data_IF_020193146832
#
_entry.id   IF_020193146832
#
_cell.length_a   1.000
_cell.length_b   1.000
_cell.length_c   1.000
_cell.angle_alpha   90.00
_cell.angle_beta   90.00
_cell.angle_gamma   90.00
#
_symmetry.space_group_name_H-M   'P 1'
#
loop_
_entity.id
_entity.type
_entity.pdbx_description
1 polymer ?
#
# COMPACT_ATOMS: atom_id res chain seq x y z
N UNK A 1 70.93 -11.49 80.06
CA UNK A 1 69.94 -10.46 79.57
C UNK A 1 70.46 -9.67 78.78
N UNK A 2 69.73 -9.67 77.34
CA UNK A 2 70.44 -8.75 75.98
C UNK A 2 69.15 -9.01 74.74
N UNK A 3 68.39 -8.30 75.34
CA UNK A 3 67.44 -8.40 74.25
C UNK A 3 67.99 -7.53 72.74
N UNK A 4 67.19 -7.90 71.80
CA UNK A 4 67.77 -7.77 70.60
C UNK A 4 66.51 -6.93 69.83
N UNK A 5 67.05 -5.58 69.16
CA UNK A 5 65.44 -4.88 69.25
C UNK A 5 64.69 -5.49 67.65
N UNK A 6 63.62 -5.18 67.60
CA UNK A 6 62.28 -5.40 66.51
C UNK A 6 62.57 -3.86 66.15
N UNK A 7 63.02 -4.12 64.54
CA UNK A 7 63.32 -2.70 63.60
C UNK A 7 61.98 -3.02 62.61
N UNK A 8 61.26 -1.75 63.33
CA UNK A 8 59.97 -1.40 62.73
C UNK A 8 60.37 -0.66 61.27
N UNK A 9 59.85 -1.29 60.05
CA UNK A 9 60.09 -1.11 59.17
C UNK A 9 59.16 0.40 58.78
N UNK A 10 58.98 1.76 59.63
CA UNK A 10 58.46 2.65 58.95
C UNK A 10 58.15 2.91 57.00
N UNK A 11 56.68 2.35 56.87
CA UNK A 11 56.45 2.95 55.85
C UNK A 11 56.54 4.03 55.37
N UNK A 12 56.97 5.01 54.50
CA UNK A 12 57.26 6.09 53.68
C UNK A 12 55.75 6.56 52.98
N UNK A 13 54.68 7.08 53.75
CA UNK A 13 53.85 7.99 52.96
C UNK A 13 54.52 8.92 52.54
N UNK A 14 54.47 9.02 51.29
CA UNK A 14 54.81 10.17 50.19
C UNK A 14 53.42 11.00 49.94
N UNK A 15 53.37 11.93 50.33
CA UNK A 15 52.36 12.77 49.92
C UNK A 15 52.42 13.27 48.56
N UNK A 16 51.33 13.47 47.69
CA UNK A 16 51.29 13.90 46.68
C UNK A 16 51.68 15.40 46.52
N UNK A 17 52.60 15.85 45.20
CA UNK A 17 52.96 17.51 45.24
C UNK A 17 52.02 18.11 44.61
N UNK A 18 52.12 19.02 44.53
CA UNK A 18 50.72 19.82 43.96
C UNK A 18 50.72 19.73 42.27
N UNK A 19 52.40 19.87 42.19
CA UNK A 19 52.61 19.78 40.54
C UNK A 19 52.34 18.66 39.67
N UNK A 20 52.55 17.41 40.57
CA UNK A 20 52.10 16.04 40.11
C UNK A 20 50.57 16.14 40.16
N UNK A 21 49.69 16.41 40.43
CA UNK A 21 48.30 16.52 40.53
C UNK A 21 48.07 17.61 39.51
N UNK A 22 48.32 18.56 39.20
CA UNK A 22 47.84 19.53 38.02
C UNK A 22 48.31 18.84 36.71
N UNK A 23 49.59 17.92 36.48
CA UNK A 23 49.90 17.30 35.28
C UNK A 23 48.97 15.84 35.36
N UNK A 24 48.65 15.78 36.06
CA UNK A 24 48.07 14.54 36.21
C UNK A 24 46.04 14.73 35.68
N UNK A 25 45.97 15.93 35.99
CA UNK A 25 44.29 16.79 35.54
C UNK A 25 44.28 17.16 34.00
N UNK A 26 45.97 17.51 33.53
CA UNK A 26 45.79 18.16 32.50
C UNK A 26 45.95 16.81 31.57
N UNK A 27 46.73 15.96 32.01
CA UNK A 27 46.69 14.59 31.18
C UNK A 27 45.36 13.72 30.96
N UNK A 28 44.81 13.97 31.82
CA UNK A 28 43.12 13.31 32.45
C UNK A 28 42.32 14.38 31.08
N UNK A 29 42.57 15.60 31.26
CA UNK A 29 41.41 16.78 30.12
C UNK A 29 41.66 16.23 28.50
N UNK A 30 42.99 16.02 28.31
CA UNK A 30 43.64 15.62 27.04
C UNK A 30 42.84 14.17 26.80
N UNK A 31 43.28 13.41 27.72
CA UNK A 31 42.43 11.63 27.53
C UNK A 31 41.37 11.95 26.96
N UNK A 32 39.87 12.52 28.10
CA UNK A 32 38.86 12.85 27.92
C UNK A 32 38.36 13.33 26.82
N UNK A 33 39.35 14.26 25.83
CA UNK A 33 39.03 15.14 24.94
C UNK A 33 39.07 14.11 23.57
N UNK A 34 39.97 13.27 23.62
CA UNK A 34 40.15 12.53 22.85
C UNK A 34 39.87 11.47 22.37
N UNK A 35 39.06 11.01 23.86
CA UNK A 35 37.80 9.90 23.52
C UNK A 35 36.48 10.35 22.91
N UNK A 36 35.85 11.78 23.59
CA UNK A 36 35.06 12.29 23.30
C UNK A 36 34.73 12.49 21.87
N UNK A 37 35.88 13.08 21.00
CA UNK A 37 35.96 12.82 19.69
C UNK A 37 35.59 11.21 18.89
N UNK A 38 35.88 10.33 19.55
CA UNK A 38 35.89 9.19 19.09
C UNK A 38 34.47 8.53 19.49
N UNK A 39 33.75 9.00 20.66
CA UNK A 39 32.89 8.83 21.52
C UNK A 39 31.55 8.87 20.09
N UNK A 40 32.10 10.21 20.28
CA UNK A 40 31.05 11.11 19.53
C UNK A 40 30.68 10.81 17.69
N UNK A 41 31.94 10.27 17.06
CA UNK A 41 31.95 9.60 16.21
C UNK A 41 31.18 8.32 15.88
N UNK A 42 31.59 8.02 16.60
CA UNK A 42 30.86 6.06 16.99
C UNK A 42 29.20 6.50 17.16
N UNK A 43 28.89 7.21 17.79
CA UNK A 43 27.45 7.79 18.31
C UNK A 43 27.06 7.92 17.20
N UNK A 44 27.45 9.18 16.21
CA UNK A 44 26.54 9.38 14.63
C UNK A 44 26.65 8.26 13.90
N UNK A 45 27.80 7.61 13.98
CA UNK A 45 27.62 6.67 13.11
C UNK A 45 26.41 5.29 13.26
N UNK A 46 26.62 5.19 14.42
CA UNK A 46 25.79 4.17 15.19
C UNK A 46 23.96 4.51 14.59
N UNK A 47 24.07 6.02 15.19
CA UNK A 47 22.50 6.56 14.88
C UNK A 47 22.28 7.05 13.51
N UNK A 48 23.47 6.76 12.03
CA UNK A 48 23.07 6.84 10.90
C UNK A 48 22.55 4.82 10.72
N UNK A 49 23.42 4.44 10.96
CA UNK A 49 22.89 2.96 10.72
C UNK A 49 22.07 2.55 11.26
N UNK A 50 21.26 2.55 12.16
CA UNK A 50 20.42 2.63 12.97
C UNK A 50 19.01 3.16 12.03
N UNK A 51 19.25 4.53 11.69
CA UNK A 51 17.91 5.03 10.31
C UNK A 51 17.52 4.63 9.43
N UNK A 52 18.90 3.96 8.99
CA UNK A 52 18.95 3.43 7.45
C UNK A 52 18.35 1.93 7.68
N UNK A 53 18.44 1.25 9.10
CA UNK A 53 17.82 -0.04 9.34
C UNK A 53 16.43 0.56 9.74
N UNK A 54 16.24 1.35 9.93
CA UNK A 54 14.60 1.30 10.47
C UNK A 54 14.27 1.67 8.81
N UNK A 55 14.20 2.67 8.23
CA UNK A 55 13.81 2.63 7.32
C UNK A 55 13.81 1.82 6.22
N UNK A 56 14.71 0.91 6.17
CA UNK A 56 14.77 -0.13 5.37
C UNK A 56 13.26 -1.06 5.73
N UNK A 57 13.48 -1.40 7.19
CA UNK A 57 12.37 -2.45 7.78
C UNK A 57 11.35 -1.93 7.39
N UNK A 58 11.07 -0.43 7.75
CA UNK A 58 9.93 0.22 7.30
C UNK A 58 9.45 0.22 5.52
N UNK A 59 10.16 0.01 5.38
CA UNK A 59 9.78 0.10 3.61
C UNK A 59 9.67 -1.54 2.95
N UNK A 60 10.06 -2.85 3.71
CA UNK A 60 10.06 -3.71 3.10
C UNK A 60 8.34 -4.59 3.42
N UNK A 61 7.83 -3.52 5.13
CA UNK A 61 6.45 -4.12 5.05
C UNK A 61 5.45 -3.35 4.79
N UNK A 62 5.78 -2.25 4.08
CA UNK A 62 5.25 -0.78 3.54
C UNK A 62 4.55 -1.38 2.78
N UNK A 63 5.80 -1.71 1.40
CA UNK A 63 5.70 -2.00 0.14
C UNK A 63 5.35 -3.66 -0.38
N UNK A 64 5.46 -4.11 0.81
CA UNK A 64 4.84 -5.98 1.11
C UNK A 64 3.18 -5.61 1.00
N UNK A 65 2.90 -4.83 1.55
CA UNK A 65 1.26 -4.44 1.84
C UNK A 65 0.67 -3.85 -0.32
N UNK A 66 1.41 -3.32 -0.60
CA UNK A 66 1.34 -2.55 -2.25
C UNK A 66 1.41 -3.86 -3.09
N UNK A 67 2.11 -4.79 -2.98
CA UNK A 67 2.57 -5.77 -3.69
C UNK A 67 1.31 -7.06 -3.30
N UNK A 68 0.74 -7.50 -1.85
CA UNK A 68 -0.48 -8.11 -2.01
C UNK A 68 -1.11 -7.35 -2.27
N UNK A 69 -1.54 -6.16 -2.22
CA UNK A 69 -3.24 -6.09 -2.87
C UNK A 69 -2.74 -5.67 -4.30
N UNK A 70 -1.77 -5.81 -5.59
CA UNK A 70 -1.58 -5.85 -6.60
C UNK A 70 -1.83 -7.01 -7.07
N UNK A 71 -1.10 -8.14 -6.02
CA UNK A 71 -1.44 -9.75 -6.38
C UNK A 71 -2.89 -10.28 -6.64
N UNK A 72 -3.61 -9.69 -5.63
CA UNK A 72 -5.07 -9.79 -5.11
C UNK A 72 -6.15 -8.91 -5.42
N UNK A 73 -5.37 -7.70 -6.49
CA UNK A 73 -6.50 -7.18 -7.20
C UNK A 73 -7.30 -8.02 -7.60
N UNK A 74 -8.81 -7.68 -8.21
CA UNK A 74 -9.96 -8.43 -8.68
C UNK A 74 -10.33 -9.20 -8.04
N UNK A 75 -10.03 -9.88 -6.61
CA UNK A 75 -10.76 -10.80 -6.06
C UNK A 75 -11.79 -10.23 -5.47
N UNK A 76 -13.22 -10.91 -5.35
CA UNK A 76 -14.25 -10.63 -5.32
C UNK A 76 -15.02 -9.24 -5.83
N UNK A 77 -14.49 -9.10 -6.95
CA UNK A 77 -14.81 -8.30 -8.07
C UNK A 77 -16.52 -8.65 -9.04
N UNK A 78 -17.41 -7.80 -8.42
CA UNK A 78 -18.69 -8.72 -9.34
C UNK A 78 -18.43 -7.67 -10.88
N UNK A 79 -19.10 -8.45 -11.57
CA UNK A 79 -18.76 -8.26 -12.86
C UNK A 79 -20.67 -7.94 -13.88
N UNK A 80 -21.56 -8.74 -13.69
CA UNK A 80 -22.81 -8.64 -14.22
C UNK A 80 -23.89 -8.22 -12.56
N UNK A 81 -24.57 -7.93 -13.02
CA UNK A 81 -25.61 -7.92 -11.83
C UNK A 81 -27.11 -8.86 -11.71
N UNK A 82 -27.57 -9.16 -11.01
CA UNK A 82 -29.21 -10.12 -10.91
C UNK A 82 -29.78 -9.45 -10.16
N UNK A 83 -31.00 -9.52 -10.16
CA UNK A 83 -32.13 -9.47 -9.15
C UNK A 83 -32.44 -7.99 -9.29
N UNK A 84 -32.14 -7.48 -10.28
CA UNK A 84 -32.76 -5.79 -10.80
C UNK A 84 -33.48 -5.80 -12.19
N UNK A 85 -34.26 -4.84 -12.44
CA UNK A 85 -34.96 -4.70 -13.61
C UNK A 85 -34.34 -3.71 -14.54
N UNK A 86 -33.20 -3.24 -15.62
CA UNK A 86 -33.45 -2.70 -16.45
C UNK A 86 -34.42 -1.47 -17.16
N UNK A 87 -34.20 -0.39 -16.41
CA UNK A 87 -35.53 0.56 -16.16
C UNK A 87 -35.50 1.55 -17.59
N UNK A 88 -34.09 1.70 -17.71
CA UNK A 88 -33.92 2.65 -18.86
C UNK A 88 -33.54 2.20 -20.32
N UNK A 89 -33.41 0.24 -20.47
CA UNK A 89 -33.20 -0.13 -21.82
C UNK A 89 -32.28 -0.05 -22.39
N UNK A 90 -30.77 0.48 -21.60
CA UNK A 90 -29.66 0.11 -22.31
C UNK A 90 -29.33 -0.83 -22.40
N UNK A 91 -29.75 -2.05 -21.63
CA UNK A 91 -28.62 -3.50 -21.70
C UNK A 91 -27.24 -3.12 -19.90
N UNK A 92 -27.57 -2.23 -19.78
CA UNK A 92 -26.33 -1.83 -18.73
C UNK A 92 -26.55 -1.52 -17.03
N UNK A 93 -27.16 -3.14 -16.54
CA UNK A 93 -27.84 -2.95 -14.86
C UNK A 93 -27.19 -2.11 -13.93
N UNK A 94 -25.81 -2.10 -14.22
CA UNK A 94 -24.91 -0.84 -13.19
C UNK A 94 -25.28 0.53 -12.67
N UNK A 95 -25.91 0.61 -13.21
CA UNK A 95 -26.27 2.29 -13.34
C UNK A 95 -27.80 2.29 -12.54
N UNK A 96 -28.42 1.00 -12.52
CA UNK A 96 -29.65 0.84 -11.49
C UNK A 96 -29.11 0.10 -9.95
N UNK A 97 -27.74 -0.11 -9.95
CA UNK A 97 -27.39 -0.92 -8.49
C UNK A 97 -27.93 0.37 -7.19
N UNK A 98 -28.48 -0.39 -6.36
CA UNK A 98 -29.47 0.68 -5.79
C UNK A 98 -28.22 1.58 -4.74
N UNK A 99 -28.06 2.63 -5.09
CA UNK A 99 -26.71 3.29 -3.79
C UNK A 99 -25.21 2.69 -3.96
N UNK A 100 -25.02 2.06 -5.14
CA UNK A 100 -23.65 2.36 -5.46
C UNK A 100 -22.74 3.66 -6.04
N UNK A 101 -22.43 3.72 -4.85
CA UNK A 101 -21.02 5.03 -4.85
C UNK A 101 -19.62 5.00 -4.52
N UNK A 102 -18.80 5.63 -5.11
CA UNK A 102 -17.57 5.16 -4.84
C UNK A 102 -17.07 6.70 -4.13
N UNK A 103 -16.12 7.65 -4.24
CA UNK A 103 -15.64 8.78 -3.83
C UNK A 103 -16.66 9.66 -4.81
N UNK A 104 -16.59 10.91 -3.26
CA UNK A 104 -17.71 12.16 -3.40
C UNK A 104 -16.30 12.91 -4.16
N UNK A 105 -15.63 13.11 -3.94
CA UNK A 105 -14.58 14.46 -3.29
C UNK A 105 -12.95 14.21 -4.55
N UNK A 106 -12.97 15.19 -5.14
CA UNK A 106 -11.54 15.32 -6.33
C UNK A 106 -10.28 15.51 -5.34
N UNK A 107 -8.99 14.20 -5.52
CA UNK A 107 -8.87 13.88 -6.53
C UNK A 107 -9.75 12.21 -6.80
N UNK A 108 -10.26 11.51 -5.89
CA UNK A 108 -10.70 10.23 -5.81
C UNK A 108 -11.73 10.20 -7.07
N UNK A 109 -12.84 11.02 -7.31
CA UNK A 109 -13.98 10.98 -8.41
C UNK A 109 -13.17 10.55 -9.53
N UNK A 110 -11.99 10.78 -9.73
CA UNK A 110 -11.69 10.94 -11.14
C UNK A 110 -11.34 9.45 -11.57
N UNK A 111 -11.56 8.29 -10.38
CA UNK A 111 -10.96 6.85 -10.90
C UNK A 111 -12.39 5.92 -9.94
N UNK A 112 -13.33 6.50 -10.47
CA UNK A 112 -14.42 6.27 -9.61
C UNK A 112 -14.84 5.08 -11.24
N UNK A 113 -15.54 4.22 -11.17
CA UNK A 113 -16.09 3.50 -11.90
C UNK A 113 -18.14 3.92 -11.69
N UNK A 114 -18.22 3.78 -10.57
CA UNK A 114 -19.66 4.34 -10.50
C UNK A 114 -19.79 4.98 -10.99
N UNK A 115 -21.82 5.94 -11.15
CA UNK A 115 -22.51 4.57 -10.89
C UNK A 115 -22.69 3.31 -12.18
N UNK A 116 -21.87 3.89 -13.23
CA UNK A 116 -22.52 3.27 -14.26
C UNK A 116 -21.88 2.50 -15.07
N UNK A 117 -20.99 1.92 -14.29
CA UNK A 117 -19.67 0.58 -14.84
C UNK A 117 -19.55 -0.31 -13.26
N UNK A 118 -19.38 -1.60 -14.08
CA UNK A 118 -18.36 -2.87 -13.48
C UNK A 118 -17.33 -2.32 -12.71
N UNK A 119 -16.72 -2.18 -11.71
CA UNK A 119 -15.51 -2.24 -11.31
C UNK A 119 -14.57 -2.67 -11.78
N UNK A 120 -13.67 -2.08 -11.91
CA UNK A 120 -12.26 -2.39 -12.71
C UNK A 120 -11.64 -2.56 -11.50
N UNK A 121 -10.27 -4.00 -11.53
CA UNK A 121 -9.70 -4.39 -11.05
C UNK A 121 -8.58 -2.84 -10.39
N UNK A 122 -7.94 -2.12 -11.66
CA UNK A 122 -7.07 -1.08 -11.77
C UNK A 122 -7.87 0.13 -11.94
N UNK A 123 -7.33 1.14 -11.52
CA UNK A 123 -7.87 2.68 -11.98
C UNK A 123 -6.13 3.71 -11.94
N UNK A 124 -5.43 4.09 -12.96
CA UNK A 124 -4.85 4.99 -12.51
C UNK A 124 -4.21 6.07 -13.06
N UNK A 125 -3.81 6.93 -12.53
CA UNK A 125 -3.14 8.55 -13.41
C UNK A 125 -1.59 8.35 -13.86
N UNK A 126 -1.39 8.98 -14.80
CA UNK A 126 0.15 8.96 -15.03
C UNK A 126 0.34 10.37 -14.76
N UNK A 127 1.47 10.72 -14.05
CA UNK A 127 1.63 12.12 -13.43
C UNK A 127 0.50 12.71 -12.86
N UNK A 128 -0.32 11.70 -12.24
CA UNK A 128 -1.50 12.60 -11.91
C UNK A 128 -0.98 13.44 -10.40
N UNK A 129 -0.17 13.95 -10.09
CA UNK A 129 0.29 14.74 -8.83
C UNK A 129 -0.27 16.26 -9.28
N UNK A 130 -1.21 16.62 -9.98
CA UNK A 130 -1.74 17.86 -10.50
C UNK A 130 -3.07 18.02 -9.42
N UNK A 131 -3.29 17.29 -8.57
CA UNK A 131 -4.51 17.72 -7.14
C UNK A 131 -3.32 18.05 -6.11
N UNK A 132 -3.86 19.21 -5.31
CA UNK A 132 -3.29 19.53 -4.15
C UNK A 132 -2.91 18.87 -3.20
N UNK A 133 -2.06 18.52 -2.52
CA UNK A 133 -1.78 17.62 -1.46
C UNK A 133 -0.92 16.33 -2.18
N UNK A 134 -0.74 16.38 -3.29
CA UNK A 134 0.09 14.69 -4.15
C UNK A 134 0.90 15.34 -4.54
N UNK A 135 2.41 14.86 -4.42
CA UNK A 135 3.39 14.79 -5.16
C UNK A 135 3.39 14.92 -6.38
N UNK A 136 4.12 16.04 -6.76
CA UNK A 136 3.85 16.29 -8.58
C UNK A 136 4.64 15.79 -9.64
N UNK A 137 4.00 14.83 -10.38
CA UNK A 137 4.52 14.30 -11.75
C UNK A 137 4.90 12.47 -10.76
N UNK A 138 4.13 12.65 -9.55
CA UNK A 138 3.88 11.23 -9.73
C UNK A 138 2.70 10.57 -9.89
N UNK A 139 2.41 8.89 -10.30
CA UNK A 139 1.24 8.65 -10.70
C UNK A 139 0.25 8.20 -9.40
N UNK A 140 -0.87 7.51 -9.65
CA UNK A 140 -1.77 8.05 -8.33
C UNK A 140 -2.86 6.16 -9.28
N UNK A 141 -2.35 5.32 -8.13
CA UNK A 141 -2.79 3.99 -8.79
C UNK A 141 -4.14 3.77 -7.46
N UNK A 142 -4.80 2.99 -8.07
CA UNK A 142 -6.23 2.52 -7.51
C UNK A 142 -6.21 0.93 -7.79
N UNK A 143 -6.61 0.29 -6.46
CA UNK A 143 -6.97 -1.18 -6.26
C UNK A 143 -7.95 -1.09 -5.87
N UNK A 144 -9.20 -1.90 -6.65
CA UNK A 144 -10.22 -2.64 -6.33
C UNK A 144 -10.30 -3.86 -5.95
N UNK A 145 -10.47 -4.49 -4.70
CA UNK A 145 -11.06 -6.36 -4.39
C UNK A 145 -12.02 -6.21 -2.66
N UNK A 146 -12.14 -7.14 -2.83
CA UNK A 146 -12.86 -7.21 -1.38
C UNK A 146 -11.75 -7.52 -0.29
N UNK A 147 -10.68 -7.18 -0.79
CA UNK A 147 -9.56 -7.68 0.67
C UNK A 147 -8.58 -6.52 0.54
N UNK A 148 -8.96 -5.23 -0.29
CA UNK A 148 -8.00 -4.26 -0.10
C UNK A 148 -7.92 -3.24 1.27
N UNK A 149 -8.81 -3.40 1.64
CA UNK A 149 -9.92 -2.84 3.05
C UNK A 149 -9.05 -2.89 4.25
N UNK A 150 -8.44 -2.37 5.56
CA UNK A 150 -8.03 -2.70 6.76
C UNK A 150 -9.16 -3.56 7.65
N UNK A 151 -10.31 -3.76 7.33
CA UNK A 151 -11.53 -4.44 8.02
C UNK A 151 -11.13 -5.93 7.95
N UNK A 152 -11.18 -6.34 9.12
CA UNK A 152 -11.07 -7.93 9.51
C UNK A 152 -11.82 -8.63 8.50
N UNK A 153 -13.02 -8.29 8.03
CA UNK A 153 -14.26 -8.71 7.56
C UNK A 153 -13.96 -8.91 6.15
N UNK A 154 -12.83 -7.71 5.28
CA UNK A 154 -12.70 -7.73 4.06
C UNK A 154 -11.74 -8.78 3.39
N UNK A 155 -12.01 -9.31 2.52
CA UNK A 155 -11.46 -10.90 1.57
C UNK A 155 -11.81 -11.94 2.39
N UNK A 156 -12.31 -11.86 3.44
CA UNK A 156 -12.52 -13.48 4.03
C UNK A 156 -14.29 -14.18 3.22
N UNK A 157 -14.09 -15.18 2.77
CA UNK A 157 -15.34 -15.34 2.02
C UNK A 157 -15.73 -17.24 2.68
N UNK A 158 -16.97 -17.37 2.20
CA UNK A 158 -17.02 -18.49 1.98
C UNK A 158 -18.33 -18.84 1.09
N UNK A 159 -18.97 -20.17 1.11
CA UNK A 159 -19.92 -21.02 -0.03
C UNK A 159 -21.29 -20.61 0.68
N UNK A 160 -22.56 -20.69 -0.41
CA UNK A 160 -23.58 -20.75 0.24
C UNK A 160 -24.23 -22.02 -0.55
N UNK A 161 -25.08 -22.27 0.38
CA UNK A 161 -25.89 -23.85 0.11
C UNK A 161 -27.29 -23.60 0.02
N UNK A 162 -27.93 -24.56 -0.80
CA UNK A 162 -29.42 -24.57 -1.23
C UNK A 162 -30.33 -25.04 0.28
N UNK A 163 -30.27 -25.53 0.80
CA UNK A 163 -30.75 -25.17 2.18
C UNK A 163 -29.85 -25.19 3.55
N UNK A 164 -30.47 -24.74 4.60
CA UNK A 164 -30.48 -23.81 6.16
C UNK A 164 -28.79 -25.27 6.22
N UNK A 165 -27.89 -24.52 7.26
CA UNK A 165 -27.74 -23.07 7.82
C UNK A 165 -27.34 -22.18 6.15
N UNK A 166 -27.84 -22.39 5.01
CA UNK A 166 -27.32 -21.80 3.93
C UNK A 166 -25.73 -21.07 3.83
N UNK A 167 -25.57 -20.71 4.88
CA UNK A 167 -23.75 -20.16 4.70
C UNK A 167 -22.94 -21.47 5.53
N UNK A 168 -21.80 -21.80 4.79
CA UNK A 168 -20.47 -22.73 5.08
C UNK A 168 -19.68 -22.26 6.52
N UNK A 169 -19.59 -22.65 7.34
CA UNK A 169 -18.64 -22.15 8.56
C UNK A 169 -17.66 -22.97 8.27
N UNK A 170 -16.08 -22.57 8.32
CA UNK A 170 -14.92 -22.87 8.23
C UNK A 170 -15.00 -23.90 9.53
N UNK A 171 -15.32 -23.06 10.90
CA UNK A 171 -14.95 -23.27 12.49
C UNK A 171 -13.40 -22.91 12.78
N UNK A 172 -12.91 -22.21 11.89
CA UNK A 172 -11.72 -20.99 11.96
C UNK A 172 -12.17 -19.66 12.44
N UNK A 173 -11.62 -19.03 13.48
CA UNK A 173 -11.95 -17.87 14.26
C UNK A 173 -11.35 -16.67 12.94
N UNK A 174 -10.30 -17.14 12.39
CA UNK A 174 -9.60 -16.24 11.44
C UNK A 174 -10.36 -16.23 10.38
N UNK A 175 -11.07 -17.15 9.60
CA UNK A 175 -11.36 -17.15 8.34
C UNK A 175 -12.87 -17.08 8.47
N UNK A 176 -13.54 -17.00 9.70
CA UNK A 176 -14.94 -16.65 9.58
C UNK A 176 -15.17 -15.30 9.76
N UNK A 177 -16.62 -15.27 9.26
CA UNK A 177 -16.99 -13.78 9.28
C UNK A 177 -17.83 -14.03 10.24
N UNK A 178 -18.12 -12.58 10.93
CA UNK A 178 -18.46 -12.39 11.76
C UNK A 178 -20.39 -11.75 11.75
N UNK A 179 -21.33 -12.26 12.35
CA UNK A 179 -22.67 -12.05 12.23
C UNK A 179 -23.23 -10.67 12.03
N UNK A 180 -21.99 -9.84 12.20
CA UNK A 180 -22.22 -8.42 11.55
C UNK A 180 -21.56 -7.62 11.07
N UNK A 181 -20.88 -8.44 10.14
CA UNK A 181 -20.25 -8.05 9.14
C UNK A 181 -21.21 -7.48 8.13
N UNK A 182 -20.59 -7.14 6.76
CA UNK A 182 -21.50 -6.49 5.88
C UNK A 182 -20.59 -7.35 4.58
N UNK A 183 -21.52 -8.09 4.18
CA UNK A 183 -20.91 -9.43 2.40
C UNK A 183 -21.69 -8.48 1.57
N UNK A 184 -21.54 -8.80 0.80
CA UNK A 184 -22.11 -9.06 -0.62
C UNK A 184 -22.21 -10.71 -0.94
N UNK A 185 -22.98 -10.96 -2.45
CA UNK A 185 -23.07 -12.49 -2.71
C UNK A 185 -23.04 -12.63 -3.75
N UNK A 186 -21.82 -13.14 -4.67
CA UNK A 186 -21.68 -13.34 -6.11
C UNK A 186 -22.16 -14.63 -6.90
N UNK A 187 -22.71 -14.59 -7.52
CA UNK A 187 -23.47 -15.98 -8.31
C UNK A 187 -22.14 -15.87 -9.34
N UNK A 188 -21.22 -17.21 -9.73
CA UNK A 188 -20.37 -17.27 -10.46
C UNK A 188 -20.54 -17.40 -12.20
N UNK A 189 -21.78 -17.56 -12.50
CA UNK A 189 -22.08 -18.15 -13.24
C UNK A 189 -21.89 -18.93 -14.47
N UNK A 190 -22.65 -18.82 -15.73
CA UNK A 190 -22.36 -19.78 -16.78
C UNK A 190 -21.43 -19.03 -17.90
N UNK A 191 -22.03 -18.17 -18.06
CA UNK A 191 -21.80 -17.19 -19.44
C UNK A 191 -21.43 -16.10 -19.18
N UNK A 192 -21.04 -15.51 -20.35
CA UNK A 192 -20.26 -14.04 -20.31
C UNK A 192 -21.48 -13.06 -19.67
N UNK A 193 -22.65 -13.33 -20.23
CA UNK A 193 -23.90 -12.30 -19.44
C UNK A 193 -24.45 -12.11 -17.67
N UNK A 194 -23.74 -13.64 -17.20
CA UNK A 194 -24.28 -13.95 -15.92
C UNK A 194 -22.93 -14.30 -14.94
N UNK A 195 -21.45 -14.19 -15.65
CA UNK A 195 -20.48 -14.79 -14.96
C UNK A 195 -20.13 -13.46 -14.09
N UNK A 196 -19.76 -14.15 -12.54
CA UNK A 196 -19.19 -13.30 -11.37
C UNK A 196 -20.97 -12.25 -10.72
N UNK A 197 -22.18 -12.63 -11.00
CA UNK A 197 -23.39 -11.77 -10.72
C UNK A 197 -23.33 -11.35 -9.90
N UNK A 198 -23.65 -9.93 -9.19
CA UNK A 198 -23.86 -9.14 -7.97
C UNK A 198 -25.08 -9.75 -7.63
N UNK A 199 -25.47 -10.90 -6.64
CA UNK A 199 -27.02 -10.81 -5.99
C UNK A 199 -27.44 -9.74 -5.26
N UNK A 200 -28.53 -9.27 -6.20
CA UNK A 200 -29.32 -7.68 -5.64
C UNK A 200 -31.07 -8.55 -4.89
N UNK A 201 -30.75 -8.26 -3.99
CA UNK A 201 -31.74 -8.81 -2.90
C UNK A 201 -32.97 -7.84 -2.20
N UNK A 202 -34.17 -7.50 -2.41
CA UNK A 202 -35.01 -6.47 -1.64
C UNK A 202 -34.72 -5.42 -1.88
N UNK A 203 -34.23 -4.98 -3.48
CA UNK A 203 -33.23 -3.44 -3.38
C UNK A 203 -32.12 -3.22 -2.50
N UNK A 204 -31.73 -4.25 -2.31
CA UNK A 204 -30.12 -3.94 -1.41
C UNK A 204 -29.22 -5.11 -2.08
N UNK A 205 -27.65 -4.36 -2.59
CA UNK A 205 -27.01 -5.66 -3.10
C UNK A 205 -25.67 -6.18 -1.98
N UNK A 206 -26.13 -5.57 -0.85
CA UNK A 206 -25.85 -6.28 0.37
C UNK A 206 -25.97 -6.68 1.87
N UNK A 207 -25.97 -6.93 2.36
CA UNK A 207 -26.63 -7.72 3.87
C UNK A 207 -25.77 -7.90 5.10
N UNK A 208 -26.29 -8.08 6.32
CA UNK A 208 -25.24 -8.28 7.26
C UNK A 208 -25.27 -10.18 6.93
N UNK A 209 -24.00 -10.38 7.83
CA UNK A 209 -23.59 -11.67 6.63
C UNK A 209 -24.83 -13.01 8.13
N UNK A 210 -24.95 -12.46 9.27
CA UNK A 210 -26.07 -13.21 10.29
C UNK A 210 -27.46 -13.00 9.24
N UNK A 211 -28.03 -12.23 8.23
CA UNK A 211 -29.00 -12.11 7.42
C UNK A 211 -29.08 -12.78 6.43
N UNK A 212 -27.86 -13.31 5.73
CA UNK A 212 -27.67 -14.49 4.45
C UNK A 212 -28.59 -15.22 4.57
N UNK A 213 -29.63 -15.20 3.66
CA UNK A 213 -31.09 -16.31 4.03
C UNK A 213 -31.08 -17.45 2.70
N UNK A 214 -32.04 -17.83 2.43
CA UNK A 214 -33.04 -18.59 1.41
C UNK A 214 -32.89 -17.30 0.12
N UNK A 215 -33.30 -16.26 0.31
CA UNK A 215 -33.29 -15.05 -0.86
C UNK A 215 -32.06 -14.98 -1.63
N UNK A 216 -30.91 -15.30 -0.85
CA UNK A 216 -29.36 -15.02 -1.49
C UNK A 216 -28.87 -16.65 -2.01
N UNK A 217 -29.52 -17.63 -1.48
CA UNK A 217 -28.98 -19.20 -2.00
C UNK A 217 -29.53 -19.39 -3.38
N UNK A 218 -28.56 -20.23 -3.52
CA UNK A 218 -29.03 -21.10 -4.94
C UNK A 218 -30.28 -22.26 -4.87
N UNK A 219 -30.46 -21.88 -6.10
CA UNK A 219 -32.16 -22.98 -5.80
C UNK A 219 -31.45 -24.92 -5.49
N UNK A 220 -30.25 -25.05 -6.08
CA UNK A 220 -29.98 -26.59 -5.77
C UNK A 220 -28.35 -26.11 -5.42
N UNK A 221 -27.64 -27.24 -4.55
CA UNK A 221 -26.28 -27.02 -4.95
C UNK A 221 -25.10 -26.88 -5.82
N UNK A 222 -25.58 -27.29 -6.83
CA UNK A 222 -24.67 -27.11 -8.29
C UNK A 222 -24.58 -25.50 -8.71
N UNK A 223 -25.40 -24.78 -7.98
CA UNK A 223 -25.23 -23.43 -8.61
C UNK A 223 -23.84 -22.82 -7.34
N UNK A 224 -22.57 -22.64 -6.76
CA UNK A 224 -21.95 -22.16 -5.77
C UNK A 224 -21.93 -20.67 -5.97
N UNK A 225 -22.88 -19.95 -4.62
CA UNK A 225 -22.60 -19.14 -4.96
C UNK A 225 -21.14 -18.45 -3.78
N UNK A 226 -21.14 -17.52 -3.89
CA UNK A 226 -20.46 -17.25 -2.68
C UNK A 226 -20.41 -15.65 -1.94
N UNK A 227 -20.33 -15.70 -1.07
CA UNK A 227 -20.41 -14.50 -0.03
C UNK A 227 -18.71 -14.06 0.39
N UNK A 228 -18.86 -12.83 0.26
CA UNK A 228 -17.70 -12.00 0.37
C UNK A 228 -18.05 -11.06 1.34
N UNK A 229 -17.05 -10.94 2.76
CA UNK A 229 -16.67 -9.88 3.29
C UNK A 229 -16.22 -8.68 3.02
N UNK A 230 -16.59 -7.78 3.09
CA UNK A 230 -16.75 -6.08 2.77
C UNK A 230 -16.27 -5.52 3.56
N UNK A 231 -17.09 -5.07 4.60
CA UNK A 231 -16.80 -4.36 5.81
C UNK A 231 -17.00 -4.93 7.34
N UNK A 232 -16.37 -4.76 7.92
CA UNK A 232 -16.57 -5.35 9.39
C UNK A 232 -18.22 -4.34 9.48
N UNK A 233 -18.63 -4.62 11.01
CA UNK A 233 -19.71 -3.91 11.08
C UNK A 233 -19.70 -1.97 11.05
N UNK A 234 -20.41 -1.30 10.47
CA UNK A 234 -20.19 0.30 10.71
C UNK A 234 -21.20 0.91 11.53
N UNK A 235 -21.45 2.15 11.55
CA UNK A 235 -22.54 2.71 12.06
C UNK A 235 -23.75 2.77 11.34
N UNK A 236 -23.10 3.05 9.93
CA UNK A 236 -24.77 3.56 8.96
C UNK A 236 -25.28 2.20 8.61
N UNK A 237 -24.88 0.45 8.61
CA UNK A 237 -24.96 -0.22 8.67
C UNK A 237 -25.22 -0.63 6.73
N UNK A 238 -24.20 0.20 6.19
CA UNK A 238 -24.46 0.21 4.58
C UNK A 238 -22.72 0.13 4.40
N UNK A 239 -23.15 -0.39 2.63
CA UNK A 239 -22.02 -0.41 2.30
C UNK A 239 -21.94 0.88 0.90
N UNK A 240 -20.73 1.48 0.47
CA UNK A 240 -20.74 2.19 -1.10
C UNK A 240 -20.82 1.58 -1.80
N UNK A 241 -19.94 0.76 -2.09
CA UNK A 241 -19.97 -0.23 -3.07
C UNK A 241 -19.77 -1.57 -3.13
N UNK A 242 -19.90 -2.09 -3.86
CA UNK A 242 -20.04 -3.76 -3.91
C UNK A 242 -18.58 -4.19 -3.71
N UNK A 243 -17.19 -3.65 -3.16
CA UNK A 243 -15.96 -3.73 -3.36
C UNK A 243 -15.50 -2.72 -2.34
N UNK A 244 -13.82 -3.51 -1.71
CA UNK A 244 -13.20 -2.24 -1.09
C UNK A 244 -12.28 -1.52 -2.50
N UNK A 245 -11.78 -0.29 -1.78
CA UNK A 245 -10.54 0.29 -2.90
C UNK A 245 -9.81 0.73 -2.04
N UNK A 246 -8.28 0.75 -2.49
CA UNK A 246 -7.40 1.43 -2.03
C UNK A 246 -6.49 2.26 -3.09
N UNK A 247 -6.56 3.07 -2.85
CA UNK A 247 -6.11 4.21 -3.45
C UNK A 247 -4.35 4.74 -2.79
N UNK A 248 -3.45 4.46 -3.49
CA UNK A 248 -1.79 4.69 -3.71
C UNK A 248 -1.29 5.71 -4.65
N UNK A 249 -0.63 6.57 -3.54
CA UNK A 249 -0.27 7.71 -3.84
C UNK A 249 0.71 8.67 -3.18
N UNK A 250 2.05 9.79 -3.61
CA UNK A 250 2.45 10.34 -2.78
C UNK A 250 1.92 11.49 -1.91
N UNK A 251 1.59 11.47 -0.73
CA UNK A 251 1.13 12.35 0.09
C UNK A 251 2.31 13.63 0.11
N UNK A 252 1.82 14.70 0.18
CA UNK A 252 2.66 16.00 -0.21
C UNK A 252 2.70 16.31 1.62
N UNK A 253 3.14 15.42 2.44
CA UNK A 253 2.98 16.00 4.27
C UNK A 253 4.63 15.58 4.05
N UNK A 254 4.94 16.86 4.42
CA UNK A 254 6.28 17.10 4.56
C UNK A 254 6.71 16.34 5.77
N UNK A 255 7.99 15.86 5.84
CA UNK A 255 8.31 15.06 7.54
C UNK A 255 9.70 15.63 7.58
N UNK A 256 10.45 16.22 8.71
CA UNK A 256 11.11 17.06 9.02
C UNK A 256 12.67 16.05 9.47
N UNK A 257 12.27 14.50 9.13
CA UNK A 257 13.72 13.61 8.53
C UNK A 257 13.37 13.64 7.33
N UNK A 258 13.18 13.93 6.39
CA UNK A 258 12.50 13.50 4.97
C UNK A 258 13.47 14.92 4.14
N UNK A 259 14.00 14.56 3.26
CA UNK A 259 14.14 16.28 2.46
C UNK A 259 13.62 16.15 1.61
N UNK A 260 13.56 18.20 1.96
CA UNK A 260 12.32 18.89 1.27
C UNK A 260 12.40 18.68 -0.11
N UNK A 261 11.00 18.40 -0.36
CA UNK A 261 10.19 18.23 -1.79
C UNK A 261 10.04 16.54 -2.31
N UNK A 262 10.20 15.61 -0.84
CA UNK A 262 9.74 14.42 -0.39
C UNK A 262 8.17 14.45 0.05
N UNK A 263 7.65 13.49 0.53
CA UNK A 263 6.21 13.01 1.10
C UNK A 263 6.32 11.59 1.46
N UNK A 264 5.13 11.32 1.53
CA UNK A 264 4.76 10.11 2.48
C UNK A 264 3.91 9.07 1.19
N UNK A 265 4.55 7.73 0.67
CA UNK A 265 3.33 7.12 0.05
C UNK A 265 2.47 6.84 1.06
N UNK A 266 0.96 6.79 0.91
CA UNK A 266 -0.32 6.35 1.22
C UNK A 266 -0.76 5.30 0.39
N UNK A 267 -1.47 4.35 1.24
CA UNK A 267 -2.67 3.70 1.01
C UNK A 267 -3.56 4.11 1.50
N UNK A 268 -4.74 4.94 0.91
CA UNK A 268 -6.00 5.44 1.51
C UNK A 268 -7.36 4.18 1.21
N UNK A 269 -7.58 3.56 2.27
CA UNK A 269 -9.02 2.63 2.01
C UNK A 269 -10.09 3.43 1.85
N UNK A 270 -11.08 3.55 1.01
CA UNK A 270 -12.57 4.05 0.56
C UNK A 270 -13.05 3.30 2.12
N UNK A 271 -13.92 4.48 2.94
CA UNK A 271 -14.56 4.58 3.85
C UNK A 271 -16.21 4.03 3.53
N UNK A 272 -16.65 2.98 3.85
CA UNK A 272 -17.77 2.49 4.06
C UNK A 272 -19.12 3.35 4.62
N UNK A 273 -18.41 3.87 5.55
CA UNK A 273 -19.06 5.04 6.86
C UNK A 273 -19.50 6.41 6.52
N UNK A 274 -19.99 6.70 5.46
CA UNK A 274 -20.73 8.38 4.88
C UNK A 274 -21.17 8.96 5.83
N UNK A 275 -20.19 9.04 7.17
CA UNK A 275 -21.34 9.82 8.23
C UNK A 275 -20.57 11.11 8.25
N UNK A 276 -21.38 11.86 8.52
CA UNK A 276 -20.54 13.77 8.64
C UNK A 276 -19.44 13.50 9.85
N UNK A 277 -17.99 14.03 9.40
CA UNK A 277 -17.24 14.15 9.90
C UNK A 277 -16.00 12.95 9.98
N UNK A 278 -16.76 11.64 9.36
CA UNK A 278 -15.86 10.83 8.77
C UNK A 278 -15.00 11.05 7.45
N UNK A 279 -13.89 10.96 7.57
CA UNK A 279 -12.94 11.59 6.03
C UNK A 279 -13.32 9.76 5.08
N UNK A 280 -13.89 10.70 4.06
CA UNK A 280 -14.01 9.46 2.90
C UNK A 280 -13.28 8.34 2.65
N UNK A 281 -11.60 8.73 2.92
CA UNK A 281 -10.80 7.83 2.92
C UNK A 281 -10.17 7.85 4.45
N UNK A 282 -9.32 6.62 4.71
CA UNK A 282 -8.85 6.38 5.78
C UNK A 282 -7.21 6.05 5.18
N UNK A 283 -6.12 7.20 5.40
CA UNK A 283 -4.79 7.26 5.10
C UNK A 283 -3.74 5.87 5.84
N UNK A 284 -3.18 5.74 5.33
CA UNK A 284 -2.00 4.61 6.05
C UNK A 284 -0.56 4.75 5.31
N UNK A 285 -0.18 5.11 6.53
CA UNK A 285 1.99 6.04 5.95
C UNK A 285 2.30 4.01 5.60
N UNK A 286 3.18 4.38 4.11
CA UNK A 286 3.46 2.80 3.60
C UNK A 286 5.40 3.53 3.76
N UNK A 287 5.49 4.41 3.85
CA UNK A 287 6.80 4.29 2.89
C UNK A 287 6.67 6.04 3.48
N UNK A 288 8.27 6.40 4.05
CA UNK A 288 8.42 8.16 4.29
C UNK A 288 9.80 8.32 2.89
N UNK A 289 9.67 9.93 3.32
CA UNK A 289 10.88 10.45 2.11
C UNK A 289 10.75 9.96 0.92
N UNK A 290 9.52 9.52 0.03
CA UNK A 290 9.50 9.45 -1.26
C UNK A 290 9.55 10.57 -1.96
N UNK A 291 10.03 10.63 -3.10
CA UNK A 291 10.48 11.83 -4.19
C UNK A 291 9.15 11.33 -5.43
N UNK A 292 9.51 10.25 -5.94
CA UNK A 292 8.47 9.81 -7.04
C UNK A 292 8.06 8.35 -6.81
N UNK A 293 6.75 8.05 -7.70
CA UNK A 293 6.35 6.91 -7.74
C UNK A 293 6.10 6.72 -8.94
N UNK A 294 5.99 6.06 -9.77
CA UNK A 294 5.98 5.25 -11.42
C UNK A 294 4.97 3.70 -11.16
N UNK A 295 4.25 3.73 -12.41
CA UNK A 295 3.21 2.70 -12.38
C UNK A 295 3.49 2.44 -13.83
N UNK A 296 3.92 1.20 -14.16
CA UNK A 296 3.70 0.55 -15.73
C UNK A 296 2.91 -1.06 -15.71
N UNK A 297 2.56 -1.07 -16.95
CA UNK A 297 1.28 -2.50 -16.76
C UNK A 297 1.82 -3.07 -18.11
N UNK A 298 2.18 -4.44 -17.75
CA UNK A 298 2.24 -5.78 -18.80
C UNK A 298 1.20 -5.91 -19.53
N UNK A 299 0.35 -5.44 -20.66
CA UNK A 299 -0.35 -5.72 -21.52
C UNK A 299 -0.83 -6.78 -22.49
N UNK A 300 -1.60 -7.86 -22.43
CA UNK A 300 -1.66 -8.63 -23.17
C UNK A 300 -2.97 -7.59 -24.52
N UNK A 301 -2.19 -7.50 -25.43
CA UNK A 301 -3.18 -6.62 -26.24
C UNK A 301 -3.89 -7.73 -27.36
N UNK A 302 -2.85 -8.42 -27.93
CA UNK A 302 -3.49 -9.83 -28.60
C UNK A 302 -4.81 -10.21 -28.17
N UNK A 303 -4.42 -10.50 -26.91
CA UNK A 303 -5.62 -11.66 -26.00
C UNK A 303 -5.82 -12.77 -26.16
N UNK A 304 -4.70 -13.45 -26.31
CA UNK A 304 -3.88 -14.47 -26.17
C UNK A 304 -3.74 -15.35 -24.89
N UNK A 305 -3.73 -14.50 -23.80
CA UNK A 305 -3.86 -15.07 -22.42
C UNK A 305 -2.42 -14.95 -21.34
N UNK A 306 -1.57 -14.71 -21.81
CA UNK A 306 -0.44 -14.13 -21.51
C UNK A 306 0.10 -12.95 -21.61
N UNK A 307 1.66 -13.02 -21.60
CA UNK A 307 2.28 -11.73 -21.91
C UNK A 307 4.06 -11.78 -22.47
N UNK A 308 4.22 -11.36 -23.72
CA UNK A 308 5.50 -11.43 -23.96
C UNK A 308 6.11 -10.24 -25.37
N UNK A 309 6.46 -9.40 -24.34
CA UNK A 309 6.59 -8.45 -24.54
C UNK A 309 7.45 -8.06 -26.15
N UNK A 310 6.45 -7.49 -27.06
CA UNK A 310 6.73 -8.69 -28.37
C UNK A 310 5.28 -8.78 -29.02
N UNK A 311 5.76 -9.43 -30.10
CA UNK A 311 4.66 -9.69 -30.60
C UNK A 311 3.13 -9.46 -30.91
N UNK A 312 2.79 -8.48 -30.26
CA UNK A 312 1.56 -7.69 -30.07
C UNK A 312 1.02 -7.27 -29.03
N UNK A 313 1.63 -7.71 -27.86
CA UNK A 313 1.83 -7.23 -26.20
C UNK A 313 3.06 -6.11 -26.25
N UNK A 314 2.21 -5.22 -25.49
CA UNK A 314 3.43 -3.70 -24.67
C UNK A 314 3.14 -4.07 -23.60
N UNK A 315 4.42 -3.11 -22.93
CA UNK A 315 4.06 -2.37 -21.53
C UNK A 315 3.47 -1.29 -21.74
N UNK A 316 2.97 -0.15 -20.81
CA UNK A 316 2.02 0.57 -21.03
C UNK A 316 1.83 1.65 -19.31
N UNK A 317 2.26 2.86 -19.72
CA UNK A 317 2.42 3.56 -18.44
C UNK A 317 0.91 4.60 -18.28
N UNK A 318 -0.13 3.60 -18.67
CA UNK A 318 -1.65 4.72 -18.66
C UNK A 318 -2.44 3.31 -18.74
N UNK A 319 -3.39 3.38 -18.05
CA UNK A 319 -4.46 2.29 -18.77
C UNK A 319 -5.90 3.46 -19.00
N UNK A 320 -5.54 4.71 -19.55
CA UNK A 320 -6.36 5.37 -19.64
C UNK A 320 -7.20 5.34 -21.39
N UNK A 321 -8.30 5.28 -21.25
CA UNK A 321 -8.96 5.07 -22.40
C UNK A 321 -9.72 3.40 -22.53
N UNK A 322 -9.05 2.53 -21.69
CA UNK A 322 -9.25 0.54 -21.52
C UNK A 322 -11.14 0.73 -20.60
N UNK A 323 -11.16 0.13 -21.14
CA UNK A 323 -13.04 -0.59 -20.19
C UNK A 323 -12.38 -1.06 -19.27
N UNK A 324 -13.20 -1.29 -18.43
CA UNK A 324 -13.10 -2.52 -16.95
C UNK A 324 -12.70 -4.13 -17.86
N UNK A 325 -13.31 -4.26 -18.71
CA UNK A 325 -13.25 -5.32 -19.69
C UNK A 325 -12.03 -5.87 -19.54
N UNK A 326 -11.78 -4.94 -20.70
CA UNK A 326 -10.09 -4.63 -20.98
C UNK A 326 -8.97 -4.55 -20.39
N UNK A 327 -8.82 -3.75 -18.91
CA UNK A 327 -8.12 -3.78 -17.63
C UNK A 327 -8.18 -5.28 -17.06
N UNK A 328 -9.55 -5.77 -17.23
CA UNK A 328 -9.60 -7.36 -16.32
C UNK A 328 -8.98 -8.27 -17.23
N UNK A 329 -9.06 -8.73 -18.59
CA UNK A 329 -8.79 -9.11 -19.61
C UNK A 329 -6.98 -9.12 -19.69
N UNK A 330 -6.90 -7.81 -19.70
CA UNK A 330 -5.35 -7.42 -20.96
C UNK A 330 -4.12 -7.40 -19.78
N UNK A 331 -4.58 -6.89 -18.30
CA UNK A 331 -3.45 -6.37 -17.32
C UNK A 331 -2.95 -7.61 -17.00
N UNK A 332 -1.56 -8.42 -17.06
CA UNK A 332 -1.05 -9.69 -16.46
C UNK A 332 0.17 -9.42 -15.77
N UNK A 333 0.62 -7.84 -15.72
CA UNK A 333 1.69 -7.76 -14.44
C UNK A 333 1.59 -5.97 -13.98
N UNK A 334 1.69 -5.87 -12.93
CA UNK A 334 1.68 -4.13 -12.60
C UNK A 334 2.91 -4.31 -12.04
N UNK A 335 4.11 -3.49 -12.21
CA UNK A 335 5.36 -2.94 -12.05
C UNK A 335 5.39 -1.46 -11.55
N UNK A 336 5.57 -1.74 -10.34
CA UNK A 336 5.41 0.03 -9.07
C UNK A 336 7.23 0.24 -9.16
N UNK A 337 7.51 1.43 -9.55
CA UNK A 337 9.11 1.89 -9.18
C UNK A 337 8.86 3.11 -8.35
N UNK A 338 9.34 3.10 -7.09
CA UNK A 338 9.56 4.51 -5.98
C UNK A 338 10.25 4.71 -5.71
N UNK A 339 10.94 6.08 -5.82
CA UNK A 339 12.20 6.61 -5.15
C UNK A 339 11.80 7.40 -4.44
N UNK A 340 12.95 6.99 -2.99
CA UNK A 340 12.89 7.16 -1.60
C UNK A 340 14.26 7.47 -1.70
N UNK A 341 14.74 8.05 -0.14
CA UNK A 341 16.05 8.11 0.17
C UNK A 341 15.74 7.28 1.79
N UNK A 342 16.85 6.81 2.06
CA UNK A 342 17.11 6.12 3.14
C UNK A 342 17.69 7.35 4.22
N UNK A 343 17.55 6.23 5.74
CA UNK A 343 17.74 7.29 6.72
C UNK A 343 18.06 8.69 6.92
N UNK A 344 18.68 9.77 7.46
CA UNK A 344 18.71 11.10 7.23
C UNK A 344 19.93 11.61 6.64
N UNK A 345 19.43 13.02 6.44
CA UNK A 345 20.75 13.72 5.71
C UNK A 345 21.69 14.11 6.48
N UNK A 346 23.09 13.18 5.82
CA UNK A 346 24.29 13.38 5.95
C UNK A 346 25.69 14.38 5.51
N UNK A 347 25.69 14.87 5.95
CA UNK A 347 26.31 16.15 5.50
C UNK A 347 27.89 15.82 4.75
N UNK A 348 28.26 14.79 5.60
CA UNK A 348 29.46 14.03 5.03
C UNK A 348 29.62 13.33 3.66
N UNK A 349 28.30 13.24 3.16
CA UNK A 349 27.68 11.77 2.41
C UNK A 349 28.04 12.88 1.09
N UNK A 350 28.07 12.01 0.08
CA UNK A 350 28.00 12.68 -1.35
C UNK A 350 27.36 11.74 -2.38
N UNK A 351 26.27 11.75 -2.69
CA UNK A 351 25.39 10.80 -3.83
C UNK A 351 26.40 10.82 -5.14
N UNK A 352 26.62 9.82 -5.71
CA UNK A 352 26.89 9.71 -6.80
C UNK A 352 26.66 8.65 -7.82
N UNK A 353 25.65 7.86 -7.70
CA UNK A 353 24.70 6.98 -8.18
C UNK A 353 23.65 7.42 -8.98
N UNK A 354 23.85 8.24 -9.58
CA UNK A 354 22.53 8.51 -11.14
C UNK A 354 22.63 7.42 -12.01
N UNK A 355 21.37 7.39 -11.90
CA UNK A 355 21.13 6.21 -13.31
C UNK A 355 20.99 6.80 -14.80
N UNK A 356 20.29 8.36 -14.76
CA UNK A 356 20.38 8.90 -16.02
C UNK A 356 21.50 10.15 -15.72
N UNK A 357 21.02 10.90 -17.10
CA UNK A 357 21.96 12.07 -17.34
C UNK A 357 21.79 12.88 -16.31
N UNK A 358 23.46 13.54 -15.78
CA UNK A 358 23.31 14.53 -14.88
C UNK A 358 23.07 14.50 -13.35
N UNK A 359 22.27 14.74 -13.05
CA UNK A 359 21.71 14.19 -11.33
C UNK A 359 20.59 13.81 -11.28
N UNK A 360 20.22 12.85 -12.29
CA UNK A 360 18.84 12.42 -12.26
C UNK A 360 18.71 10.62 -12.42
N UNK A 361 17.88 10.22 -11.39
CA UNK A 361 17.51 8.83 -11.38
C UNK A 361 16.51 8.49 -12.07
N UNK A 362 16.98 7.25 -13.01
CA UNK A 362 15.49 7.14 -13.52
C UNK A 362 14.79 5.97 -12.79
N UNK A 363 13.51 6.64 -12.71
CA UNK A 363 12.46 6.08 -11.97
C UNK A 363 10.96 5.50 -12.88
N UNK A 364 11.12 4.35 -12.93
CA UNK A 364 10.64 2.83 -13.97
C UNK A 364 11.57 2.23 -14.78
N UNK A 365 10.67 1.78 -15.67
CA UNK A 365 11.74 0.61 -16.79
C UNK A 365 12.38 1.26 -17.61
N UNK A 366 12.32 2.70 -17.78
CA UNK A 366 13.09 3.40 -18.58
C UNK A 366 12.32 4.85 -18.82
N UNK A 367 13.13 5.85 -19.31
CA UNK A 367 12.70 7.58 -19.36
C UNK A 367 11.21 7.09 -20.23
N UNK A 368 10.51 6.62 -20.56
CA UNK A 368 9.56 6.36 -21.58
C UNK A 368 7.99 5.74 -20.93
N UNK A 369 8.66 4.62 -19.90
CA UNK A 369 8.11 3.80 -18.91
C UNK A 369 8.35 4.07 -17.68
N UNK A 370 8.08 5.42 -17.73
CA UNK A 370 8.23 5.98 -15.91
C UNK A 370 8.72 7.37 -16.42
N UNK A 371 10.03 8.40 -15.67
CA UNK A 371 10.76 9.30 -16.07
C UNK A 371 11.90 9.08 -15.65
N UNK A 372 12.96 10.20 -15.63
CA UNK A 372 14.24 10.30 -15.49
C UNK A 372 13.93 11.46 -13.96
N UNK A 373 13.93 11.26 -13.11
CA UNK A 373 13.91 12.15 -12.21
C UNK A 373 15.03 13.47 -11.50
N UNK A 374 14.88 14.25 -11.89
CA UNK A 374 16.34 15.17 -11.43
C UNK A 374 16.12 15.60 -9.68
N UNK A 375 17.25 15.03 -9.26
CA UNK A 375 17.38 15.22 -7.87
C UNK A 375 17.70 16.54 -7.24
N UNK A 376 18.29 17.20 -8.38
CA UNK A 376 18.85 19.40 -8.07
C UNK A 376 16.75 19.50 -7.87
N UNK A 377 16.32 19.14 -8.00
CA UNK A 377 15.01 19.79 -7.19
C UNK A 377 14.50 19.49 -5.73
N UNK A 378 15.52 18.34 -5.35
CA UNK A 378 15.63 18.34 -4.18
C UNK A 378 16.74 19.35 -2.89
N UNK A 379 16.51 20.20 -2.00
CA UNK A 379 17.18 20.23 -0.98
C UNK A 379 18.46 19.66 -0.88
N UNK A 380 19.53 19.76 -0.99
CA UNK A 380 21.29 19.09 -0.24
C UNK A 380 20.79 17.47 -0.52
N UNK A 381 20.05 17.54 -2.07
CA UNK A 381 19.83 15.91 -2.84
C UNK A 381 21.24 14.75 -2.75
N UNK A 382 22.40 15.69 -2.71
CA UNK A 382 23.43 15.01 -2.42
C UNK A 382 23.74 14.07 -1.01
N UNK A 383 23.09 15.01 -0.06
CA UNK A 383 23.73 14.41 1.29
C UNK A 383 22.48 13.38 1.92
N UNK A 384 21.82 12.48 0.53
CA UNK A 384 21.16 11.86 0.69
C UNK A 384 20.93 10.51 0.04
N UNK A 385 20.78 9.40 0.62
CA UNK A 385 21.20 7.89 0.18
C UNK A 385 19.83 7.57 -0.57
N UNK A 386 19.81 7.90 -1.97
CA UNK A 386 18.42 7.70 -2.75
C UNK A 386 18.22 6.37 -3.57
N UNK A 387 17.49 5.43 -3.19
CA UNK A 387 17.22 4.23 -3.47
C UNK A 387 15.73 3.85 -4.39
N UNK A 388 15.98 3.58 -5.66
CA UNK A 388 14.39 3.10 -6.28
C UNK A 388 14.26 1.60 -5.75
N UNK A 389 13.24 1.53 -5.57
CA UNK A 389 12.51 0.53 -5.18
C UNK A 389 11.44 -0.22 -6.59
N UNK A 390 12.01 -1.59 -6.89
CA UNK A 390 10.98 -2.21 -8.03
C UNK A 390 10.18 -3.54 -7.48
N UNK A 391 8.57 -2.93 -7.68
CA UNK A 391 7.79 -4.14 -7.07
C UNK A 391 7.39 -4.89 -8.70
N UNK A 392 7.57 -6.12 -9.35
CA UNK A 392 6.88 -6.17 -9.74
C UNK A 392 5.86 -7.89 -9.64
N UNK A 393 4.59 -7.56 -10.03
CA UNK A 393 3.56 -8.06 -9.71
C UNK A 393 3.04 -8.83 -10.69
N UNK A 394 2.48 -9.99 -10.54
CA UNK A 394 1.54 -10.83 -11.50
C UNK A 394 0.09 -11.00 -10.82
N UNK A 395 -0.85 -10.17 -11.70
CA UNK A 395 -2.13 -10.48 -10.80
C UNK A 395 -2.99 -12.44 -11.05
N UNK A 396 -3.09 -12.46 -9.98
CA UNK A 396 -3.25 -13.60 -9.19
C UNK A 396 -4.96 -14.17 -9.81
N UNK A 397 -5.60 -13.26 -9.94
CA UNK A 397 -7.65 -12.97 -9.80
C UNK A 397 -7.36 -12.49 -11.29
N UNK A 398 -6.77 -11.81 -12.23
CA UNK A 398 -7.45 -11.67 -13.74
C UNK A 398 -6.49 -12.67 -14.67
N UNK A 399 -5.42 -13.33 -14.47
CA UNK A 399 -5.31 -14.24 -15.37
C UNK A 399 -5.59 -15.40 -15.37
N UNK A 400 -7.09 -16.04 -15.30
CA UNK A 400 -7.23 -16.84 -15.20
C UNK A 400 -8.43 -17.06 -15.97
N UNK A 401 -9.05 -16.26 -16.63
CA UNK A 401 -10.66 -16.17 -17.76
C UNK A 401 -10.02 -16.44 -19.01
#
# INVERSE_FOLDING_TARGET
MHQKPETTARMSERGFTLIELLITMVIFVFTIAAASQIFTGLLTQFKQQSRIAETNIEGIVGLDILRQDIEHAGLGLPWNVTGIDDINVNDNLWDEVPGYTEASSAPYTDYNDAPNNPPGPFRSGNGAGLAAGIVAGSDYLVIKSAGVAPDDAAGKNTRLQSAPPYVRTWALYTEDLSDTDRVIVLSPGSTDSNSRSLVVTGGSYHTQYSAVSASYAPVDDTDVRLVYGISNANPLNTLRAPFNRADYYISAIALPRCATGTGVLVKAALNHSASAGVLEFTEMPLLDCVADMQVIYALDNDDDGDFENGSGDAYSNSLAGLTSLQIRTRVKEVQVYILAHEGQRDPDFTFDNFTAGGTSVTVGRSAVFGRDFDLSAITDYLNYRWKVYTINVRTSNLSSL
#
